data_IF_218016319690
#
_entry.id   IF_218016319690
#
_cell.length_a   1.000
_cell.length_b   1.000
_cell.length_c   1.000
_cell.angle_alpha   90.00
_cell.angle_beta   90.00
_cell.angle_gamma   90.00
#
_symmetry.space_group_name_H-M   'P 1'
#
loop_
_entity.id
_entity.type
_entity.pdbx_description
1 polymer ?
#
# COMPACT_ATOMS: atom_id res chain seq x y z
N UNK A 1 -3.72 -2.67 21.00
CA UNK A 1 -3.38 -2.24 21.69
C UNK A 1 -3.09 -2.21 23.17
N UNK A 2 -2.93 -3.22 24.04
CA UNK A 2 -3.03 -3.87 24.87
C UNK A 2 -1.14 -3.60 25.54
N UNK A 3 -0.34 -3.42 24.14
CA UNK A 3 1.11 -3.81 24.79
C UNK A 3 1.25 -1.76 25.04
N UNK A 4 0.40 -0.95 24.54
CA UNK A 4 0.94 0.63 24.77
C UNK A 4 0.50 0.92 26.21
N UNK A 5 -0.03 0.35 26.88
CA UNK A 5 -0.95 0.74 28.30
C UNK A 5 0.64 0.07 29.15
N UNK A 6 1.10 -0.75 28.98
CA UNK A 6 2.62 -1.26 29.56
C UNK A 6 3.69 -0.82 29.36
N UNK A 7 4.19 -0.34 28.46
CA UNK A 7 5.18 0.22 27.93
C UNK A 7 5.44 1.88 27.63
N UNK A 8 6.33 2.38 28.58
CA UNK A 8 6.68 3.67 27.98
C UNK A 8 7.22 4.47 26.94
N UNK A 9 7.67 3.85 26.25
CA UNK A 9 8.36 3.85 25.28
C UNK A 9 7.62 3.53 23.57
N UNK A 10 6.53 3.12 23.56
CA UNK A 10 5.55 2.84 22.48
C UNK A 10 4.80 4.05 21.73
N UNK A 11 5.06 4.04 21.02
CA UNK A 11 4.44 5.24 20.27
C UNK A 11 3.79 4.17 18.90
N UNK A 12 2.03 4.29 19.05
CA UNK A 12 1.46 3.38 17.58
C UNK A 12 0.85 4.74 17.01
N UNK A 13 0.91 4.58 15.70
CA UNK A 13 0.34 5.37 14.89
C UNK A 13 -0.72 4.62 13.82
N UNK A 14 -1.88 5.14 13.57
CA UNK A 14 -2.63 4.36 13.29
C UNK A 14 -4.03 5.10 12.31
N UNK A 15 -4.52 4.20 11.56
CA UNK A 15 -5.52 5.41 10.32
C UNK A 15 -6.63 4.26 10.05
N UNK A 16 -7.58 5.11 9.62
CA UNK A 16 -8.74 4.36 8.89
C UNK A 16 -8.31 4.41 7.00
N UNK A 17 -7.30 4.86 7.00
CA UNK A 17 -7.24 4.44 5.42
C UNK A 17 -7.08 3.46 4.70
N UNK A 18 -6.75 2.72 5.22
CA UNK A 18 -6.82 1.15 4.33
C UNK A 18 -7.60 0.22 5.00
N UNK A 19 -7.67 -0.01 6.79
CA UNK A 19 -8.66 -1.07 7.10
C UNK A 19 -10.33 -0.60 6.13
N UNK A 20 -10.38 0.75 6.40
CA UNK A 20 -11.89 1.12 6.34
C UNK A 20 -11.93 1.33 4.71
N UNK A 21 -10.92 1.79 4.04
CA UNK A 21 -10.78 2.50 2.65
C UNK A 21 -11.50 3.55 3.04
N UNK A 22 -10.66 4.97 4.08
CA UNK A 22 -11.22 5.58 3.99
C UNK A 22 -9.94 6.72 3.87
N UNK A 23 -9.25 6.52 3.01
CA UNK A 23 -7.70 7.47 2.69
C UNK A 23 -8.31 8.91 2.37
N UNK A 24 -9.36 8.82 1.18
CA UNK A 24 -9.76 10.58 1.14
C UNK A 24 -10.32 11.10 2.64
N UNK A 25 -10.82 10.79 3.37
CA UNK A 25 -11.04 11.40 4.70
C UNK A 25 -10.08 11.83 5.76
N UNK A 26 -9.15 11.39 5.36
CA UNK A 26 -7.82 11.98 6.10
C UNK A 26 -8.01 11.98 7.44
N UNK A 27 -8.27 10.89 8.15
CA UNK A 27 -8.39 10.57 9.59
C UNK A 27 -7.16 9.69 10.12
N UNK A 28 -6.67 9.53 11.45
CA UNK A 28 -5.50 8.42 12.00
C UNK A 28 -5.78 9.25 13.19
N UNK A 29 -4.77 8.37 14.01
CA UNK A 29 -4.48 8.82 15.63
C UNK A 29 -3.44 8.00 15.75
N UNK A 30 -2.68 8.73 17.22
CA UNK A 30 -1.73 8.40 17.75
C UNK A 30 -1.67 7.72 19.14
N UNK A 31 -0.98 6.73 19.71
CA UNK A 31 -1.30 6.21 20.92
C UNK A 31 -0.21 6.31 21.24
N UNK A 32 0.23 7.32 22.73
CA UNK A 32 1.37 7.22 23.28
C UNK A 32 1.44 7.60 24.46
N UNK A 33 2.62 7.76 25.54
CA UNK A 33 2.92 8.50 26.57
C UNK A 33 2.35 9.92 26.70
N UNK A 34 1.90 10.35 27.96
CA UNK A 34 1.20 11.81 27.94
C UNK A 34 1.74 13.12 27.93
N UNK A 35 3.37 12.62 28.11
CA UNK A 35 4.44 13.97 27.46
C UNK A 35 4.49 14.07 25.94
N UNK A 36 4.73 12.52 25.03
CA UNK A 36 4.52 12.86 23.78
C UNK A 36 3.10 13.54 23.12
N UNK A 37 2.54 12.85 23.89
CA UNK A 37 0.90 13.61 23.41
C UNK A 37 0.84 15.11 23.52
N UNK A 38 1.16 15.24 24.31
CA UNK A 38 1.38 16.98 24.37
C UNK A 38 2.00 17.79 23.82
N UNK A 39 3.22 17.41 23.38
CA UNK A 39 4.05 17.60 22.56
C UNK A 39 3.31 17.75 21.06
N UNK A 40 3.16 16.25 20.63
CA UNK A 40 2.21 16.17 19.52
C UNK A 40 1.02 17.25 19.18
N UNK A 41 -0.12 17.33 20.32
CA UNK A 41 -1.20 18.21 20.64
C UNK A 41 -0.63 19.39 19.83
N UNK A 42 0.20 20.13 20.91
CA UNK A 42 0.92 21.61 20.76
C UNK A 42 1.44 22.09 19.29
N UNK A 43 2.05 20.86 18.57
CA UNK A 43 2.17 20.77 17.23
C UNK A 43 0.96 20.56 16.34
N UNK A 44 0.26 19.53 16.49
CA UNK A 44 -0.44 19.40 15.80
C UNK A 44 -1.59 20.72 15.74
N UNK A 45 -2.19 21.85 16.40
CA UNK A 45 -2.40 23.00 16.62
C UNK A 45 -1.85 23.92 15.93
N UNK A 46 -0.75 24.17 15.35
CA UNK A 46 0.19 24.69 15.08
C UNK A 46 0.36 24.66 13.41
N UNK A 47 0.06 23.18 13.41
CA UNK A 47 0.17 22.61 11.72
C UNK A 47 -1.47 22.52 11.01
N UNK A 48 -2.21 22.18 11.65
CA UNK A 48 -3.54 21.97 11.12
C UNK A 48 -4.59 22.53 11.85
N UNK A 49 -4.88 22.73 12.92
CA UNK A 49 -5.99 23.99 14.07
C UNK A 49 -6.99 22.73 14.52
N UNK A 50 -6.75 21.62 13.63
CA UNK A 50 -7.36 20.32 14.50
C UNK A 50 -8.22 19.42 12.95
N UNK A 51 -8.65 18.53 13.31
CA UNK A 51 -9.38 17.74 12.78
C UNK A 51 -10.84 17.77 12.45
N UNK A 52 -11.50 18.12 10.75
CA UNK A 52 -12.65 18.11 10.89
C UNK A 52 -13.67 17.48 12.01
N UNK A 53 -14.63 17.94 12.36
CA UNK A 53 -15.35 17.47 12.96
C UNK A 53 -16.64 16.51 12.60
N UNK A 54 -17.15 16.34 11.17
CA UNK A 54 -17.71 15.47 11.15
C UNK A 54 -17.15 14.03 10.84
N UNK A 55 -15.85 14.44 10.04
CA UNK A 55 -14.56 13.35 9.80
C UNK A 55 -14.66 12.40 10.72
N UNK A 56 -14.40 13.05 12.74
CA UNK A 56 -14.57 12.22 13.65
C UNK A 56 -15.76 11.48 14.25
N UNK A 57 -16.74 12.24 14.02
CA UNK A 57 -18.39 11.26 13.98
C UNK A 57 -18.08 10.42 12.92
N UNK A 58 -17.24 10.34 12.05
CA UNK A 58 -17.47 9.20 10.47
C UNK A 58 -16.21 8.36 11.28
N UNK A 59 -15.74 8.64 11.79
CA UNK A 59 -14.15 7.61 12.44
C UNK A 59 -14.71 7.02 13.23
N UNK A 60 -15.86 7.57 14.24
CA UNK A 60 -16.22 6.44 15.31
C UNK A 60 -17.15 5.55 15.16
N UNK A 61 -18.37 5.75 13.73
CA UNK A 61 -19.26 4.84 13.35
C UNK A 61 -18.36 3.53 12.26
N UNK A 62 -16.63 3.98 11.70
CA UNK A 62 -16.14 3.13 11.35
C UNK A 62 -15.50 2.15 12.14
N UNK A 63 -15.15 2.91 13.73
CA UNK A 63 -14.19 2.00 14.58
C UNK A 63 -15.79 0.74 14.96
N UNK A 64 -16.72 0.85 15.03
CA UNK A 64 -18.03 -0.02 15.34
C UNK A 64 -18.21 -0.61 14.44
N UNK A 65 -17.66 -1.04 13.28
CA UNK A 65 -17.78 -1.36 11.72
C UNK A 65 -16.63 -2.78 12.00
N UNK A 66 -17.25 -3.60 12.25
CA UNK A 66 -16.67 -5.08 12.38
C UNK A 66 -16.89 -5.81 11.35
N UNK A 67 -17.63 -5.53 10.17
CA UNK A 67 -17.79 -6.27 8.76
C UNK A 67 -16.90 -5.70 7.65
N UNK A 68 -16.91 -4.61 7.54
CA UNK A 68 -16.17 -3.95 6.50
C UNK A 68 -14.78 -4.03 6.28
N UNK A 69 -14.16 -4.24 7.15
CA UNK A 69 -12.91 -4.46 7.63
C UNK A 69 -12.53 -5.87 6.87
N UNK A 70 -13.47 -7.24 7.64
CA UNK A 70 -12.82 -8.27 6.99
C UNK A 70 -13.21 -8.49 5.46
N UNK A 71 -14.69 -7.67 4.91
CA UNK A 71 -14.50 -7.95 3.27
C UNK A 71 -13.87 -7.40 2.81
N UNK A 72 -13.27 -5.93 2.88
CA UNK A 72 -12.17 -5.45 2.36
C UNK A 72 -10.54 -6.30 2.47
N UNK A 73 -10.41 -7.21 3.47
CA UNK A 73 -9.49 -7.80 3.46
C UNK A 73 -9.68 -9.20 2.74
N UNK A 74 -10.59 -9.63 2.34
CA UNK A 74 -11.12 -10.90 1.77
C UNK A 74 -10.83 -10.63 0.11
N UNK A 75 -11.16 -9.37 -0.10
CA UNK A 75 -11.58 -8.22 -1.95
C UNK A 75 -9.78 -8.31 -2.06
N UNK A 76 -9.19 -8.21 -0.83
CA UNK A 76 -8.11 -7.59 -1.48
C UNK A 76 -6.81 -9.19 -1.70
N UNK A 77 -7.32 -9.78 -0.65
CA UNK A 77 -6.72 -11.22 -0.68
C UNK A 77 -6.71 -11.89 -2.01
N UNK A 78 -8.07 -12.05 -2.56
CA UNK A 78 -8.48 -12.83 -3.84
C UNK A 78 -7.93 -11.78 -5.15
N UNK A 79 -7.72 -10.38 -4.97
CA UNK A 79 -7.21 -9.45 -6.07
C UNK A 79 -5.63 -10.22 -5.79
N UNK A 80 -5.02 -10.00 -4.63
CA UNK A 80 -3.43 -10.26 -4.80
C UNK A 80 -2.82 -11.53 -5.34
N UNK A 81 -3.63 -12.59 -4.76
CA UNK A 81 -3.71 -13.97 -5.13
C UNK A 81 -3.78 -14.10 -6.72
N UNK A 82 -5.07 -13.90 -7.37
CA UNK A 82 -5.29 -13.41 -8.64
C UNK A 82 -4.05 -13.14 -9.09
N UNK A 83 -3.73 -11.81 -9.08
CA UNK A 83 -2.29 -11.29 -9.75
C UNK A 83 -1.15 -11.94 -9.75
N UNK A 84 -0.83 -12.35 -8.72
CA UNK A 84 0.48 -12.93 -7.86
C UNK A 84 0.70 -14.48 -8.75
N UNK A 85 -0.62 -15.41 -8.94
CA UNK A 85 -0.71 -16.62 -9.09
C UNK A 85 -0.11 -16.67 -10.85
N UNK A 86 -0.96 -15.27 -11.30
CA UNK A 86 -0.66 -15.18 -12.71
C UNK A 86 1.04 -14.72 -12.61
N UNK A 87 1.74 -13.55 -12.48
CA UNK A 87 2.61 -13.31 -12.35
C UNK A 87 4.32 -14.28 -11.74
N UNK A 88 3.73 -15.49 -10.95
CA UNK A 88 4.25 -16.26 -10.98
C UNK A 88 4.94 -17.18 -12.46
N UNK A 89 4.21 -17.16 -13.15
CA UNK A 89 4.89 -18.01 -14.38
C UNK A 89 5.77 -17.33 -14.98
N UNK A 90 6.49 -15.77 -14.29
CA UNK A 90 7.24 -15.52 -15.04
C UNK A 90 8.71 -15.96 -14.70
N UNK A 91 9.77 -16.61 -15.62
CA UNK A 91 10.75 -16.65 -15.55
C UNK A 91 11.90 -15.21 -14.81
N UNK A 92 11.83 -14.17 -15.15
CA UNK A 92 12.64 -13.01 -15.06
C UNK A 92 12.04 -12.50 -13.85
N UNK A 93 10.57 -12.09 -13.51
CA UNK A 93 9.95 -11.29 -12.32
C UNK A 93 10.44 -12.13 -11.44
N UNK A 94 11.15 -11.35 -10.17
CA UNK A 94 10.89 -11.82 -9.29
C UNK A 94 10.17 -11.38 -8.10
N UNK A 95 9.83 -11.73 -6.78
CA UNK A 95 8.64 -11.06 -6.08
C UNK A 95 8.86 -12.12 -4.36
N UNK A 96 8.94 -11.02 -3.25
CA UNK A 96 8.48 -11.61 -2.08
C UNK A 96 6.71 -11.84 -2.27
N UNK A 97 5.83 -12.36 -1.66
CA UNK A 97 4.88 -12.85 -1.73
C UNK A 97 4.49 -11.69 -0.61
N UNK A 98 3.38 -11.02 -0.65
CA UNK A 98 3.34 -9.91 0.61
C UNK A 98 1.89 -11.05 1.62
N UNK A 99 2.33 -10.75 2.90
CA UNK A 99 1.74 -11.25 3.49
C UNK A 99 0.15 -10.07 4.25
N UNK A 100 0.43 -9.03 3.29
CA UNK A 100 -0.36 -7.78 4.21
C UNK A 100 -0.28 -6.89 2.55
N UNK A 101 -0.80 -6.07 3.36
CA UNK A 101 -0.97 -4.77 2.17
C UNK A 101 -1.88 -5.07 1.01
N UNK A 102 -1.60 -4.05 0.45
CA UNK A 102 -2.08 -3.78 -0.65
C UNK A 102 -1.69 -3.80 -1.89
N UNK A 103 -0.53 -3.90 -2.19
CA UNK A 103 0.69 -4.14 -3.13
C UNK A 103 1.68 -5.03 -2.98
N UNK A 104 2.47 -5.31 -4.60
CA UNK A 104 3.53 -6.23 -4.12
C UNK A 104 5.03 -5.06 -4.38
N UNK A 105 6.39 -5.53 -4.49
CA UNK A 105 7.08 -5.08 -5.53
C UNK A 105 7.56 -6.37 -6.16
N UNK A 106 8.29 -5.77 -7.36
CA UNK A 106 8.29 -6.93 -8.04
C UNK A 106 10.07 -6.64 -8.85
N UNK A 107 10.92 -7.29 -8.55
CA UNK A 107 12.17 -7.01 -9.14
C UNK A 107 12.16 -7.36 -10.41
N UNK A 108 12.77 -6.39 -11.13
CA UNK A 108 12.56 -6.20 -12.79
C UNK A 108 14.32 -6.38 -13.22
N UNK A 109 15.45 -6.74 -12.31
CA UNK A 109 16.64 -6.60 -12.61
C UNK A 109 17.19 -7.25 -14.02
N UNK A 110 16.78 -8.64 -13.83
CA UNK A 110 16.59 -9.60 -15.27
C UNK A 110 16.65 -9.11 -16.55
N UNK A 111 15.39 -7.45 -16.65
CA UNK A 111 15.45 -7.13 -18.04
C UNK A 111 16.19 -6.10 -18.21
N UNK A 112 17.20 -6.25 -17.41
CA UNK A 112 18.59 -5.22 -17.67
C UNK A 112 18.16 -3.58 -17.18
N UNK A 113 16.75 -3.68 -17.01
CA UNK A 113 16.31 -1.90 -16.57
C UNK A 113 15.78 -1.77 -15.35
N UNK A 114 16.41 -0.54 -14.63
CA UNK A 114 15.57 -0.09 -13.79
C UNK A 114 14.21 0.15 -13.23
N UNK A 115 13.77 0.22 -12.32
CA UNK A 115 12.20 0.55 -11.79
C UNK A 115 11.83 1.55 -12.80
N UNK A 116 12.63 2.86 -13.10
CA UNK A 116 11.78 3.63 -13.16
C UNK A 116 11.88 3.27 -14.92
N UNK A 117 13.13 3.52 -15.75
CA UNK A 117 12.98 2.86 -17.27
C UNK A 117 12.12 1.77 -17.34
N UNK A 118 11.92 0.72 -16.33
CA UNK A 118 10.70 -0.36 -17.00
C UNK A 118 9.34 0.46 -16.73
N UNK A 119 9.16 1.09 -15.28
CA UNK A 119 7.71 1.75 -15.70
C UNK A 119 6.86 2.51 -16.62
N UNK A 120 8.01 3.41 -17.32
CA UNK A 120 8.24 4.08 -18.34
C UNK A 120 7.50 3.42 -19.42
N UNK A 121 8.51 2.59 -19.80
CA UNK A 121 8.22 1.78 -21.22
C UNK A 121 7.37 1.14 -21.28
N UNK A 122 7.05 0.19 -19.71
CA UNK A 122 5.41 -0.41 -19.73
C UNK A 122 4.36 0.20 -19.65
N UNK A 123 4.22 1.58 -18.97
CA UNK A 123 3.29 2.26 -19.70
C UNK A 123 2.97 2.61 -21.12
N UNK A 124 3.97 3.00 -22.00
CA UNK A 124 4.12 3.26 -23.24
C UNK A 124 3.73 2.42 -24.59
N UNK A 125 4.37 1.01 -23.79
CA UNK A 125 3.84 0.03 -24.78
C UNK A 125 2.84 -1.26 -24.42
N UNK A 126 2.33 -0.99 -23.47
CA UNK A 126 1.43 -2.09 -22.95
C UNK A 126 0.43 -1.25 -22.12
N UNK A 127 -0.03 -0.02 -21.84
CA UNK A 127 -0.27 1.11 -21.17
C UNK A 127 -0.94 0.42 -19.99
N UNK A 128 0.30 -0.22 -19.74
CA UNK A 128 0.41 -0.39 -17.54
C UNK A 128 1.39 0.73 -16.64
N UNK A 129 0.35 1.60 -16.14
CA UNK A 129 0.94 2.40 -14.99
C UNK A 129 1.08 1.46 -13.88
N UNK A 130 2.48 1.57 -13.46
CA UNK A 130 3.25 1.04 -12.21
C UNK A 130 4.00 2.23 -11.59
N UNK A 131 4.30 1.58 -10.08
CA UNK A 131 5.24 2.43 -9.23
C UNK A 131 6.95 2.59 -9.51
N UNK A 132 7.47 3.48 -10.02
CA UNK A 132 9.07 3.14 -9.80
C UNK A 132 9.70 3.03 -8.26
N UNK A 133 10.09 1.43 -7.90
CA UNK A 133 10.44 1.66 -6.50
C UNK A 133 11.38 2.36 -6.07
N UNK A 134 12.42 3.19 -6.65
CA UNK A 134 13.16 4.03 -5.89
C UNK A 134 12.88 5.18 -5.10
N UNK A 135 11.47 5.59 -5.60
CA UNK A 135 10.77 6.69 -3.98
C UNK A 135 10.66 5.84 -2.91
N UNK A 136 11.00 4.92 -2.43
CA UNK A 136 10.80 4.17 -1.23
C UNK A 136 12.46 3.35 -0.71
N UNK A 137 13.65 4.34 -1.52
CA UNK A 137 15.17 3.91 -1.39
C UNK A 137 15.79 3.77 -2.14
N UNK A 138 17.04 3.63 -2.37
CA UNK A 138 17.52 3.61 -2.91
C UNK A 138 18.52 2.04 -3.82
N UNK A 139 17.72 0.94 -2.23
CA UNK A 139 17.97 -0.57 -2.19
C UNK A 139 16.77 -1.08 -3.29
N UNK A 140 15.68 -0.07 -3.53
CA UNK A 140 14.74 -0.34 -4.55
C UNK A 140 14.97 -0.13 -6.22
N UNK A 141 16.15 0.79 -5.88
CA UNK A 141 16.32 1.09 -7.75
C UNK A 141 15.59 -0.08 -9.13
N UNK A 142 15.68 -1.29 -8.92
CA UNK A 142 15.16 -2.12 -9.95
C UNK A 142 14.10 -3.02 -9.71
N UNK A 143 13.08 -2.05 -8.40
CA UNK A 143 11.79 -2.91 -8.17
C UNK A 143 10.72 -1.91 -8.95
N UNK A 144 9.63 -2.35 -9.30
CA UNK A 144 8.23 -1.68 -9.49
C UNK A 144 7.24 -2.12 -8.32
N UNK A 145 6.40 -1.14 -7.88
CA UNK A 145 5.43 -1.26 -7.14
C UNK A 145 4.02 -1.62 -7.91
N UNK A 146 2.88 -2.81 -7.68
CA UNK A 146 2.19 -2.90 -8.24
C UNK A 146 1.06 -3.02 -6.82
N UNK A 147 -0.22 -2.41 -7.59
CA UNK A 147 -1.07 -2.01 -6.19
C UNK A 147 -2.22 -3.09 -6.39
N UNK A 148 -3.28 -3.78 -5.80
CA UNK A 148 -4.22 -4.72 -6.12
C UNK A 148 -5.38 -4.13 -5.17
N UNK A 149 -5.66 -2.56 -6.01
CA UNK A 149 -6.99 -1.95 -5.93
C UNK A 149 -7.46 -2.21 -7.18
N UNK A 150 -7.37 -2.59 -8.30
CA UNK A 150 -8.35 -2.81 -9.69
C UNK A 150 -9.20 -3.89 -9.13
N UNK A 151 -9.76 -3.95 -10.19
CA UNK A 151 -11.12 -5.82 -10.37
C UNK A 151 -9.86 -6.75 -10.83
N UNK A 152 -10.74 -7.89 -10.48
CA UNK A 152 -9.61 -9.01 -10.24
C UNK A 152 -9.37 -9.62 -11.99
N UNK A 153 -10.76 -8.85 -12.90
CA UNK A 153 -9.95 -9.30 -14.03
C UNK A 153 -8.89 -8.31 -14.80
N UNK A 154 -9.01 -6.78 -14.51
CA UNK A 154 -7.81 -5.95 -14.83
C UNK A 154 -6.67 -6.32 -14.32
N UNK A 155 -6.44 -7.03 -13.00
CA UNK A 155 -5.02 -7.03 -12.50
C UNK A 155 -4.67 -8.59 -12.67
N UNK A 156 -5.68 -9.11 -13.30
CA UNK A 156 -4.80 -10.78 -13.92
C UNK A 156 -4.21 -10.10 -15.50
N UNK A 157 -4.80 -9.29 -16.26
CA UNK A 157 -4.68 -8.39 -17.80
C UNK A 157 -3.29 -8.07 -17.21
N UNK A 158 -3.14 -7.02 -16.41
CA UNK A 158 -2.00 -6.27 -15.99
C UNK A 158 -0.73 -7.15 -15.66
N UNK A 159 -0.67 -8.33 -14.97
CA UNK A 159 -0.29 -9.53 -14.60
C UNK A 159 0.41 -9.88 -16.06
N UNK A 160 -0.17 -10.51 -17.05
CA UNK A 160 -0.14 -10.80 -18.49
C UNK A 160 0.74 -9.45 -19.02
N UNK A 161 0.46 -8.54 -19.28
CA UNK A 161 0.80 -7.57 -20.13
C UNK A 161 2.34 -7.17 -19.37
N UNK A 162 2.29 -7.01 -17.86
CA UNK A 162 3.52 -6.88 -17.26
C UNK A 162 5.02 -7.93 -17.45
N UNK A 163 4.05 -9.20 -17.85
CA UNK A 163 5.05 -10.34 -17.78
C UNK A 163 5.65 -10.71 -19.90
N UNK A 164 4.95 -10.19 -20.37
CA UNK A 164 4.53 -10.18 -21.94
C UNK A 164 6.05 -8.80 -22.21
N UNK A 165 5.83 -7.82 -21.73
CA UNK A 165 7.14 -6.69 -21.59
C UNK A 165 8.21 -6.86 -21.43
N UNK A 166 8.69 -7.96 -20.02
CA UNK A 166 9.79 -8.13 -19.45
C UNK A 166 10.27 -8.87 -19.92
N UNK A 167 9.41 -10.07 -20.92
CA UNK A 167 9.77 -11.23 -21.95
C UNK A 167 10.73 -10.39 -23.30
N UNK A 168 10.08 -9.17 -23.25
CA UNK A 168 10.77 -8.55 -24.37
C UNK A 168 12.18 -7.87 -24.12
N UNK A 169 11.93 -7.76 -22.98
CA UNK A 169 13.86 -6.93 -22.49
C UNK A 169 15.04 -8.23 -22.28
N UNK A 170 14.26 -9.31 -22.51
CA UNK A 170 15.23 -10.53 -21.79
C UNK A 170 15.70 -10.80 -22.57
#
# INVERSE_FOLDING_TARGET
YTQVETRSNVIVVNSLSKSHAMSGWRIGWIIAPEIIIEALTSLSQAQYFGVNQFVQYAAITALKDQISPKRFHEIFRSRRDAFLSKLSQSKILRFIHPEGGMFVLIDVVMTGLDGESFAEKLLDNEGVAVVPGFGFGPSMKSTIRVGFLAEKSILEEAAIRIMRFADTQY
#
